data_IF_494684542330
#
_entry.id   IF_494684542330
#
_cell.length_a   1.000
_cell.length_b   1.000
_cell.length_c   1.000
_cell.angle_alpha   90.00
_cell.angle_beta   90.00
_cell.angle_gamma   90.00
#
_symmetry.space_group_name_H-M   'P 1'
#
loop_
_entity.id
_entity.type
_entity.pdbx_description
1 polymer ?
#
# COMPACT_ATOMS: atom_id res chain seq x y z
N UNK A 1 -5.80 -57.09 13.10
CA UNK A 1 -5.29 -57.13 11.50
C UNK A 1 -6.57 -56.11 10.96
N UNK A 2 -7.01 -54.92 10.18
CA UNK A 2 -5.78 -54.08 9.87
C UNK A 2 -6.90 -52.71 10.49
N UNK A 3 -6.73 -52.24 11.47
CA UNK A 3 -6.73 -50.89 11.49
C UNK A 3 -5.90 -49.76 11.02
N UNK A 4 -5.38 -49.87 9.74
CA UNK A 4 -3.85 -48.82 9.57
C UNK A 4 -3.88 -48.54 8.59
N UNK A 5 -5.51 -47.61 7.54
CA UNK A 5 -5.59 -47.51 6.39
C UNK A 5 -6.42 -45.89 6.43
N UNK A 6 -6.63 -45.46 7.80
CA UNK A 6 -7.62 -44.13 7.59
C UNK A 6 -7.17 -43.01 7.79
N UNK A 7 -5.73 -43.20 8.40
CA UNK A 7 -5.18 -41.66 8.63
C UNK A 7 -4.58 -41.36 7.51
N UNK A 8 -4.14 -41.67 5.91
CA UNK A 8 -3.42 -41.49 4.94
C UNK A 8 -3.88 -40.29 4.14
N UNK A 9 -5.80 -40.25 3.82
CA UNK A 9 -6.13 -39.56 3.33
C UNK A 9 -6.26 -37.99 3.67
N UNK A 10 -6.02 -37.70 4.76
CA UNK A 10 -6.03 -36.40 5.24
C UNK A 10 -5.23 -35.24 5.40
N UNK A 11 -3.75 -36.22 4.72
CA UNK A 11 -2.69 -35.26 4.79
C UNK A 11 -2.86 -34.63 3.21
N UNK A 12 -3.04 -35.02 1.87
CA UNK A 12 -3.53 -34.67 0.78
C UNK A 12 -4.44 -33.82 0.17
N UNK A 13 -5.05 -33.33 1.20
CA UNK A 13 -6.26 -32.22 0.91
C UNK A 13 -5.94 -30.81 1.54
N UNK A 14 -4.28 -30.51 2.31
CA UNK A 14 -4.36 -29.18 2.04
C UNK A 14 -4.12 -28.65 1.03
N UNK A 15 -4.74 -27.72 -0.14
CA UNK A 15 -4.58 -27.07 -0.77
C UNK A 15 -2.92 -26.80 -0.10
N UNK A 16 -2.02 -26.49 -1.24
CA UNK A 16 -1.42 -25.22 -1.08
C UNK A 16 -1.98 -24.22 -1.31
N UNK A 17 -2.66 -23.68 0.04
CA UNK A 17 -3.18 -22.14 0.05
C UNK A 17 -2.18 -21.20 -1.30
N UNK A 18 -2.77 -21.54 -2.53
CA UNK A 18 -2.24 -20.34 -2.99
C UNK A 18 -1.93 -18.87 -2.45
N UNK A 19 -1.09 -18.69 -1.76
CA UNK A 19 -0.09 -17.57 -1.12
C UNK A 19 -0.46 -16.57 -1.67
N UNK A 20 -2.07 -15.60 -1.43
CA UNK A 20 -1.93 -14.57 -1.94
C UNK A 20 -0.89 -13.85 -1.03
N UNK A 21 0.43 -13.66 -1.32
CA UNK A 21 1.57 -12.79 -0.48
C UNK A 21 1.66 -11.37 -0.97
N UNK A 22 0.64 -11.09 0.03
CA UNK A 22 0.78 -9.40 0.43
C UNK A 22 2.10 -8.87 1.14
N UNK A 23 3.05 -8.00 0.10
CA UNK A 23 3.93 -7.59 1.00
C UNK A 23 4.14 -6.31 0.91
N UNK A 24 4.58 -5.43 2.23
CA UNK A 24 4.81 -4.57 2.49
C UNK A 24 6.60 -4.24 1.78
N UNK A 25 6.70 -2.48 1.28
CA UNK A 25 7.86 -2.14 1.54
C UNK A 25 8.18 -2.41 2.78
N UNK A 26 9.80 -2.00 2.96
CA UNK A 26 10.59 -1.53 4.13
C UNK A 26 10.33 -0.08 3.79
N UNK A 27 9.41 0.63 4.94
CA UNK A 27 8.92 2.04 5.71
C UNK A 27 10.19 3.23 5.11
N UNK A 28 11.68 2.39 5.76
CA UNK A 28 12.93 3.47 5.99
C UNK A 28 13.65 2.98 4.34
N UNK A 29 13.05 1.91 3.69
CA UNK A 29 13.91 1.88 2.52
C UNK A 29 12.98 2.93 1.51
N UNK A 30 11.47 2.52 1.32
CA UNK A 30 10.93 3.64 0.72
C UNK A 30 10.93 4.93 0.76
N UNK A 31 11.12 5.63 2.23
CA UNK A 31 11.79 6.82 2.34
C UNK A 31 12.70 7.21 1.83
N UNK A 32 13.93 6.42 2.10
CA UNK A 32 15.55 6.85 1.68
C UNK A 32 15.55 7.18 0.49
N UNK A 33 15.09 6.07 -0.49
CA UNK A 33 14.87 6.29 -2.16
C UNK A 33 14.27 6.81 -2.63
N UNK A 34 12.93 7.58 -1.86
CA UNK A 34 11.72 8.78 -2.68
C UNK A 34 12.40 10.09 -2.50
N UNK A 35 12.83 10.51 -3.92
CA UNK A 35 12.93 11.95 -4.51
C UNK A 35 12.65 12.79 -3.57
N UNK A 36 11.17 12.90 -3.10
CA UNK A 36 10.37 13.76 -2.57
C UNK A 36 9.87 13.17 -0.80
N UNK A 37 9.85 14.37 -0.23
CA UNK A 37 9.62 14.14 1.39
C UNK A 37 9.06 15.31 1.51
N UNK A 38 7.60 14.93 2.16
CA UNK A 38 6.65 16.42 2.61
C UNK A 38 5.88 15.56 4.14
N UNK A 39 5.21 16.78 4.46
CA UNK A 39 4.28 16.65 5.27
C UNK A 39 2.52 17.03 4.74
N UNK A 40 1.46 16.72 4.64
CA UNK A 40 0.33 16.36 4.15
C UNK A 40 -0.99 16.56 4.95
N UNK A 41 -2.26 16.73 4.50
CA UNK A 41 -3.63 16.32 4.81
C UNK A 41 -4.55 15.74 3.75
N UNK A 42 -4.85 14.50 3.95
CA UNK A 42 -5.55 13.98 3.02
C UNK A 42 -7.10 14.56 2.92
N UNK A 43 -7.71 14.92 1.62
CA UNK A 43 -8.67 16.32 1.78
C UNK A 43 -9.41 15.56 0.88
N UNK A 44 -9.46 14.26 0.61
CA UNK A 44 -10.52 13.77 -0.48
C UNK A 44 -10.07 12.23 -0.44
N UNK A 45 -10.65 11.08 -0.15
CA UNK A 45 -11.03 9.21 -0.22
C UNK A 45 -12.26 9.16 -1.07
N UNK A 46 -11.33 8.51 -2.20
CA UNK A 46 -12.58 7.47 -2.83
C UNK A 46 -12.19 5.94 -3.12
N UNK A 47 -13.23 5.57 -2.37
CA UNK A 47 -12.94 3.91 -2.54
C UNK A 47 -14.12 3.08 -3.53
N UNK A 48 -13.35 2.51 -4.05
CA UNK A 48 -13.82 1.67 -4.74
C UNK A 48 -13.74 0.01 -4.48
N UNK A 49 -14.94 -0.79 -4.77
CA UNK A 49 -14.43 -2.04 -4.53
C UNK A 49 -15.74 -2.87 -5.33
N UNK A 50 -14.80 -3.71 -6.06
CA UNK A 50 -15.37 -5.02 -6.80
C UNK A 50 -15.15 -6.55 -5.98
N UNK A 51 -15.44 -7.28 -6.49
CA UNK A 51 -15.51 -8.76 -6.16
C UNK A 51 -14.39 -9.49 -6.09
N UNK A 52 -13.16 -9.02 -7.32
CA UNK A 52 -11.83 -9.11 -7.48
C UNK A 52 -10.78 -8.37 -6.65
N UNK A 53 -10.69 -6.81 -6.48
CA UNK A 53 -10.34 -6.09 -5.74
C UNK A 53 -11.41 -5.20 -5.23
N UNK A 54 -10.09 -4.20 -4.12
CA UNK A 54 -10.80 -3.07 -3.32
C UNK A 54 -9.48 -1.94 -3.49
N UNK A 55 -9.79 -1.28 -4.09
CA UNK A 55 -9.19 0.19 -4.42
C UNK A 55 -9.67 1.42 -3.25
N UNK A 56 -8.70 1.89 -2.98
CA UNK A 56 -8.67 3.42 -2.46
C UNK A 56 -7.65 4.72 -3.05
N UNK A 57 -8.43 5.49 -3.39
CA UNK A 57 -7.40 6.67 -4.18
C UNK A 57 -8.13 8.19 -2.85
N UNK A 58 -6.86 8.54 -2.67
CA UNK A 58 -6.75 9.59 -1.78
C UNK A 58 -5.87 10.82 -2.45
N UNK A 59 -6.46 11.97 -2.50
CA UNK A 59 -5.77 13.00 -2.82
C UNK A 59 -5.15 13.55 -1.45
N UNK A 60 -4.09 14.04 -1.96
CA UNK A 60 -3.08 14.99 -0.54
C UNK A 60 -2.82 16.12 -0.73
N UNK A 61 -3.51 17.17 0.09
CA UNK A 61 -3.35 18.90 0.17
C UNK A 61 -1.77 18.39 1.02
N UNK A 62 -0.61 19.18 0.38
CA UNK A 62 0.32 19.37 0.49
C UNK A 62 1.06 20.09 1.79
N UNK A 63 1.32 20.40 2.84
CA UNK A 63 1.21 21.44 3.38
C UNK A 63 2.51 22.04 3.93
N UNK A 64 3.79 21.15 3.52
CA UNK A 64 5.16 21.63 4.20
C UNK A 64 6.27 20.16 2.98
N UNK A 65 7.19 20.95 1.77
CA UNK A 65 7.75 20.12 1.10
C UNK A 65 9.40 20.58 2.42
N UNK A 66 9.89 19.32 3.00
CA UNK A 66 11.68 18.64 3.22
C UNK A 66 11.97 18.53 2.31
N UNK A 67 11.99 17.79 1.44
CA UNK A 67 13.09 17.66 0.29
C UNK A 67 12.65 17.01 -0.83
N UNK A 68 13.35 17.68 -1.71
CA UNK A 68 12.51 17.62 -3.62
C UNK A 68 11.81 18.71 -4.10
N UNK A 69 10.60 18.42 -4.88
CA UNK A 69 9.65 19.10 -5.53
C UNK A 69 8.61 18.03 -6.04
N UNK A 70 7.37 18.23 -6.03
CA UNK A 70 6.07 18.06 -6.59
C UNK A 70 5.80 18.11 -8.27
N UNK A 71 6.97 19.56 -8.62
CA UNK A 71 6.59 20.05 -9.82
C UNK A 71 5.30 20.23 -10.48
N UNK A 72 4.23 20.93 -9.26
CA UNK A 72 2.45 21.04 -9.63
C UNK A 72 1.97 20.15 -9.54
N UNK A 73 2.20 18.78 -9.51
CA UNK A 73 1.25 17.35 -9.75
C UNK A 73 0.41 17.59 -8.49
N UNK A 74 -0.29 16.70 -8.59
CA UNK A 74 -1.45 16.15 -7.56
C UNK A 74 -0.66 15.37 -6.76
N UNK A 75 -0.68 15.26 -5.80
CA UNK A 75 -0.35 14.50 -4.84
C UNK A 75 -1.06 12.84 -4.26
N UNK A 76 -1.02 11.64 -4.78
CA UNK A 76 -2.03 10.92 -5.00
C UNK A 76 -1.59 9.69 -3.84
N UNK A 77 -2.33 9.32 -2.83
CA UNK A 77 -2.29 7.79 -2.46
C UNK A 77 -2.92 6.93 -2.95
N UNK A 78 -2.58 6.03 -3.98
CA UNK A 78 -3.37 4.80 -4.81
C UNK A 78 -3.11 3.73 -4.23
N UNK A 79 -3.61 2.53 -3.89
CA UNK A 79 -3.21 1.53 -3.04
C UNK A 79 -4.56 0.40 -3.39
N UNK A 80 -4.59 -0.36 -3.99
CA UNK A 80 -4.88 -1.52 -4.41
C UNK A 80 -5.04 -2.93 -3.90
N UNK A 81 -5.93 -3.77 -3.53
CA UNK A 81 -5.57 -5.00 -3.20
C UNK A 81 -6.66 -5.99 -3.75
N UNK A 82 -6.30 -6.86 -3.92
CA UNK A 82 -6.12 -8.02 -4.85
C UNK A 82 -7.15 -9.25 -4.31
N UNK A 83 -8.35 -9.64 -4.24
CA UNK A 83 -8.77 -10.79 -3.39
C UNK A 83 -9.15 -11.84 -4.38
N UNK A 84 -8.47 -12.96 -4.34
CA UNK A 84 -8.68 -14.23 -5.00
C UNK A 84 -9.83 -14.70 -4.53
N UNK A 85 -10.61 -15.17 -5.15
CA UNK A 85 -12.37 -16.17 -5.18
C UNK A 85 -12.42 -16.83 -6.57
N UNK A 86 -12.69 -18.14 -5.97
CA UNK A 86 -13.43 -18.57 -6.69
C UNK A 86 -14.38 -18.46 -7.68
N UNK A 87 -14.86 -18.95 -8.75
CA UNK A 87 -16.41 -18.67 -9.55
C UNK A 87 -17.29 -19.27 -8.97
N UNK A 88 -18.60 -18.91 -8.52
CA UNK A 88 -19.81 -19.11 -8.14
C UNK A 88 -21.00 -18.33 -9.12
N UNK A 89 -21.88 -18.22 -8.85
CA UNK A 89 -23.10 -17.79 -9.56
C UNK A 89 -23.53 -16.74 -9.05
N UNK A 90 -23.45 -15.63 -9.53
CA UNK A 90 -23.57 -15.40 -10.90
C UNK A 90 -22.04 -15.49 -12.25
N UNK A 91 -21.12 -15.31 -11.55
CA UNK A 91 -19.77 -15.13 -11.51
C UNK A 91 -19.22 -16.04 -12.17
N UNK A 92 -18.77 -16.26 -13.46
CA UNK A 92 -18.06 -17.36 -14.13
C UNK A 92 -16.82 -17.80 -14.23
N UNK A 93 -15.92 -16.55 -13.85
CA UNK A 93 -14.49 -16.88 -13.84
C UNK A 93 -14.02 -16.45 -12.58
N UNK A 94 -12.78 -17.09 -12.05
CA UNK A 94 -12.33 -17.00 -10.61
C UNK A 94 -11.21 -15.99 -10.95
N UNK A 95 -11.34 -14.74 -9.88
CA UNK A 95 -10.84 -13.89 -9.54
C UNK A 95 -9.05 -14.10 -9.53
N UNK A 96 -8.39 -13.61 -10.41
CA UNK A 96 -7.05 -13.17 -10.66
C UNK A 96 -6.08 -13.50 -9.07
N UNK A 97 -4.76 -14.44 -9.19
CA UNK A 97 -4.31 -14.52 -8.07
C UNK A 97 -3.26 -13.67 -8.36
N UNK A 98 -2.19 -12.54 -8.02
CA UNK A 98 -1.61 -11.60 -8.03
C UNK A 98 -0.78 -11.74 -6.73
N UNK A 99 0.66 -11.75 -7.28
CA UNK A 99 1.86 -11.36 -6.49
C UNK A 99 2.43 -10.05 -6.53
N UNK A 100 1.66 -9.17 -5.31
CA UNK A 100 2.48 -7.81 -5.58
C UNK A 100 3.14 -7.08 -4.20
N UNK A 101 3.76 -5.94 -4.33
CA UNK A 101 4.32 -5.38 -3.25
C UNK A 101 3.57 -3.93 -2.71
N UNK A 102 2.88 -3.34 -1.30
CA UNK A 102 1.62 -2.69 -1.33
C UNK A 102 3.05 -1.44 -0.73
N UNK A 103 3.26 -0.38 -1.34
CA UNK A 103 3.66 0.84 -0.29
C UNK A 103 3.53 0.81 0.93
N UNK A 104 4.09 0.86 1.95
CA UNK A 104 3.89 1.08 3.73
C UNK A 104 3.59 2.45 3.60
N UNK A 105 2.03 2.48 3.87
CA UNK A 105 1.25 3.01 4.57
C UNK A 105 0.57 2.98 6.06
N UNK A 106 1.31 3.63 6.90
CA UNK A 106 0.91 2.91 8.67
C UNK A 106 0.34 3.89 9.02
N UNK A 107 -0.75 4.47 8.23
CA UNK A 107 -1.95 5.36 8.83
C UNK A 107 -3.24 5.08 7.78
N UNK A 108 -4.48 5.10 8.58
CA UNK A 108 -5.31 5.25 8.59
C UNK A 108 -5.67 6.17 7.07
N UNK A 109 -6.42 5.75 6.21
CA UNK A 109 -6.59 6.75 4.83
C UNK A 109 -8.08 7.20 5.09
N UNK A 110 -8.14 8.56 5.55
CA UNK A 110 -9.19 9.11 6.07
C UNK A 110 -8.93 10.55 5.89
N UNK A 111 -10.25 11.15 5.23
CA UNK A 111 -10.33 12.36 5.16
C UNK A 111 -9.81 13.56 6.58
N UNK A 112 -8.98 14.86 6.51
CA UNK A 112 -8.22 15.21 7.41
C UNK A 112 -7.74 14.71 8.26
N UNK A 113 -6.65 13.67 7.78
CA UNK A 113 -5.75 12.96 8.34
C UNK A 113 -4.25 13.60 7.92
N UNK A 114 -3.40 13.98 9.13
CA UNK A 114 -2.41 15.27 9.00
C UNK A 114 -1.39 13.90 8.67
N UNK A 115 -0.73 13.41 7.51
CA UNK A 115 0.66 12.43 7.38
C UNK A 115 2.02 13.07 7.17
N UNK A 116 2.91 12.57 7.62
CA UNK A 116 4.36 12.48 6.77
C UNK A 116 4.19 11.76 5.75
N UNK A 117 4.74 11.89 4.43
CA UNK A 117 5.30 11.49 3.37
C UNK A 117 6.22 11.31 2.54
N UNK A 118 6.24 10.23 1.92
CA UNK A 118 7.36 10.17 0.84
C UNK A 118 6.79 10.17 -0.63
N UNK A 119 7.44 10.50 -1.74
CA UNK A 119 6.49 9.86 -2.79
C UNK A 119 7.68 10.42 -3.55
N UNK A 120 7.06 9.75 -5.12
CA UNK A 120 8.01 9.30 -6.08
C UNK A 120 6.89 9.99 -7.53
N UNK A 121 7.69 10.75 -8.34
CA UNK A 121 6.68 10.80 -9.79
C UNK A 121 7.04 9.52 -10.60
N UNK A 122 6.00 8.82 -11.12
CA UNK A 122 6.02 7.52 -11.97
C UNK A 122 5.83 8.43 -13.77
N UNK A 123 6.99 8.28 -14.18
CA UNK A 123 7.24 8.25 -15.64
C UNK A 123 5.53 8.32 -16.98
N UNK A 124 5.21 9.29 -17.37
CA UNK A 124 4.24 8.84 -17.89
C UNK A 124 2.83 9.03 -17.38
N UNK A 125 2.68 9.03 -16.37
CA UNK A 125 1.49 9.60 -15.17
C UNK A 125 1.23 11.24 -15.01
N UNK A 126 0.27 12.17 -14.68
CA UNK A 126 -0.03 13.29 -14.34
C UNK A 126 0.24 13.74 -12.69
N UNK A 127 0.03 12.04 -11.73
CA UNK A 127 0.64 12.55 -10.49
C UNK A 127 1.78 12.24 -9.92
N UNK A 128 2.14 12.54 -8.73
CA UNK A 128 2.38 12.13 -7.73
C UNK A 128 2.56 11.13 -7.03
N UNK A 129 2.81 10.11 -6.56
CA UNK A 129 2.44 9.02 -5.68
C UNK A 129 2.95 8.61 -4.55
N UNK A 130 2.57 8.90 -3.54
CA UNK A 130 2.82 8.46 -2.07
C UNK A 130 3.53 6.62 -2.33
N UNK A 131 4.52 7.21 -2.44
CA UNK A 131 5.57 5.61 -2.27
C UNK A 131 5.56 4.94 -0.06
N UNK A 132 5.47 6.04 0.67
CA UNK A 132 5.63 5.67 2.42
C UNK A 132 4.66 6.75 2.35
N UNK A 133 3.74 6.72 4.05
CA UNK A 133 3.23 7.56 4.70
C UNK A 133 3.03 7.07 6.17
N UNK A 134 3.11 8.27 7.04
CA UNK A 134 2.70 7.79 8.64
C UNK A 134 2.05 8.69 9.13
N UNK A 135 1.84 8.67 10.32
CA UNK A 135 1.07 9.96 11.19
C UNK A 135 1.80 10.97 11.42
N UNK A 136 1.79 11.87 11.18
CA UNK A 136 2.49 13.23 11.20
C UNK A 136 3.44 13.58 12.80
N UNK A 137 3.14 12.64 13.51
CA UNK A 137 3.90 12.45 14.97
C UNK A 137 5.51 11.75 14.51
N UNK A 138 5.50 10.86 13.00
CA UNK A 138 7.01 10.35 12.96
C UNK A 138 7.55 11.30 12.03
N UNK A 139 7.33 12.51 11.71
CA UNK A 139 8.27 13.21 10.70
C UNK A 139 9.64 12.93 10.80
N UNK A 140 10.15 13.16 12.54
CA UNK A 140 11.39 13.14 13.04
C UNK A 140 12.31 11.23 12.26
N UNK A 141 11.44 10.61 12.68
CA UNK A 141 11.62 9.34 11.94
C UNK A 141 11.74 9.27 9.86
N UNK A 142 11.02 9.71 9.37
CA UNK A 142 11.62 9.81 7.99
C UNK A 142 12.40 11.13 7.83
N UNK A 143 12.42 12.34 8.80
CA UNK A 143 13.69 13.10 8.37
C UNK A 143 15.16 12.52 8.40
N UNK A 144 15.53 11.61 9.72
CA UNK A 144 16.42 10.81 9.85
C UNK A 144 16.78 9.64 8.84
N UNK A 145 15.48 8.99 8.39
CA UNK A 145 15.61 7.84 7.17
C UNK A 145 16.16 8.68 5.79
N UNK A 146 15.83 9.52 5.17
CA UNK A 146 15.41 10.62 4.50
C UNK A 146 17.42 11.73 4.51
N UNK A 147 18.05 11.42 5.65
CA UNK A 147 19.22 11.96 5.83
C UNK A 147 19.20 13.51 6.41
N UNK A 148 17.84 14.17 6.75
CA UNK A 148 17.86 15.32 7.02
C UNK A 148 18.07 15.21 8.16
N UNK A 149 18.78 16.33 8.94
CA UNK A 149 19.24 16.40 10.62
C UNK A 149 17.65 16.71 11.00
N UNK A 150 18.35 16.08 12.35
CA UNK A 150 17.07 16.22 13.48
C UNK A 150 17.06 17.83 13.73
N UNK A 151 15.86 18.85 13.33
CA UNK A 151 16.21 19.71 13.71
C UNK A 151 15.24 20.03 14.71
N UNK A 152 16.06 20.23 16.26
CA UNK A 152 15.77 20.65 17.35
C UNK A 152 15.12 21.66 17.40
#
# INVERSE_FOLDING_TARGET
MKRKYLFVFLFCSMPFMLFHSRSSGSLEDEVRRSPVLGTGIIHSVVKDESRCASGITARVRVLTILKGSLNDRPLVIAVSEYHWRKAFWPWQDDCPSVHYRVPPIEVKIEENTKIVFAAEYIEGYNECYVTAAAPFDRLDQFKGYAGLGITE
#
